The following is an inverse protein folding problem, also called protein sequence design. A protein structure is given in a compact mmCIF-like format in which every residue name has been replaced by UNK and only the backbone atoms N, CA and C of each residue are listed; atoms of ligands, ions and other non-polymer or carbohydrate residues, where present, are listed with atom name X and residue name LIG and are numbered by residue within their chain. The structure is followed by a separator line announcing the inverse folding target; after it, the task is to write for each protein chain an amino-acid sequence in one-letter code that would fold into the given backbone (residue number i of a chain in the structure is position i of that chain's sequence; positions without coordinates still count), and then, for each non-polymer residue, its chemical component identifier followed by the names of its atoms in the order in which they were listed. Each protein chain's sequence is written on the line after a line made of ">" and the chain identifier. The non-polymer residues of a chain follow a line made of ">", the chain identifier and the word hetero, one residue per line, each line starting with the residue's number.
data_IF_983278304544
#
_entry.id   IF_983278304544
#
_cell.length_a   1.000
_cell.length_b   1.000
_cell.length_c   1.000
_cell.angle_alpha   90.00
_cell.angle_beta   90.00
_cell.angle_gamma   90.00
#
_symmetry.space_group_name_H-M   'P 1'
#
loop_
_entity.id
_entity.type
_entity.pdbx_description
1 polymer ?
#
# COMPACT_ATOMS: atom_id res chain seq x y z
N UNK A 1 -0.73 -24.80 27.52
CA UNK A 1 0.12 -23.22 27.55
C UNK A 1 0.69 -22.81 26.46
N UNK A 2 0.71 -21.73 25.97
CA UNK A 2 1.34 -21.22 24.86
C UNK A 2 2.72 -21.27 25.12
N UNK A 3 3.74 -21.14 23.77
CA UNK A 3 4.99 -21.58 23.87
C UNK A 3 5.66 -20.31 24.57
N UNK A 4 4.99 -18.92 24.05
CA UNK A 4 5.32 -17.46 24.83
C UNK A 4 4.99 -17.50 26.27
N UNK A 5 3.70 -18.46 26.36
CA UNK A 5 3.98 -17.94 28.19
C UNK A 5 4.52 -18.70 29.02
N UNK A 6 4.92 -20.41 28.48
CA UNK A 6 6.10 -20.90 29.27
C UNK A 6 7.76 -20.32 29.12
N UNK A 7 7.88 -19.67 28.01
CA UNK A 7 9.13 -18.74 27.77
C UNK A 7 9.21 -17.39 29.02
N UNK A 8 8.15 -16.67 29.09
CA UNK A 8 8.02 -15.69 30.13
C UNK A 8 7.82 -16.45 31.49
N UNK A 9 7.24 -17.51 31.99
CA UNK A 9 7.54 -17.78 33.20
C UNK A 9 8.78 -18.13 33.39
N UNK A 10 9.75 -18.96 32.72
CA UNK A 10 10.92 -19.43 33.15
C UNK A 10 12.18 -18.18 32.91
N UNK A 11 11.91 -17.32 31.59
CA UNK A 11 12.66 -16.49 31.48
C UNK A 11 13.06 -15.19 31.83
N UNK A 12 11.75 -14.81 31.56
CA UNK A 12 10.88 -13.37 32.93
C UNK A 12 10.30 -13.55 33.57
N UNK A 13 10.31 -14.05 34.79
CA UNK A 13 9.77 -14.38 36.18
C UNK A 13 9.18 -13.63 36.99
N UNK A 14 9.47 -12.49 36.66
CA UNK A 14 9.36 -10.86 37.65
C UNK A 14 9.16 -10.00 36.61
N UNK A 15 8.69 -10.19 35.82
CA UNK A 15 8.07 -9.68 34.31
C UNK A 15 9.08 -9.40 33.50
N UNK A 16 9.12 -8.06 32.65
CA UNK A 16 9.78 -7.60 31.68
C UNK A 16 9.96 -6.51 31.46
N UNK A 17 11.30 -6.11 31.64
CA UNK A 17 11.88 -4.47 31.90
C UNK A 17 11.69 -3.79 30.71
N UNK A 18 11.32 -2.41 30.96
CA UNK A 18 11.54 -1.17 29.49
C UNK A 18 13.05 -0.24 29.34
N UNK A 19 12.82 -0.28 28.20
CA UNK A 19 13.69 0.87 28.05
C UNK A 19 13.20 1.44 26.95
N UNK A 20 14.53 2.90 26.72
CA UNK A 20 14.00 3.23 26.12
C UNK A 20 14.59 3.31 24.68
N UNK A 21 13.78 3.55 23.45
CA UNK A 21 14.04 3.37 22.16
C UNK A 21 15.44 4.12 21.57
N UNK A 22 15.60 5.17 22.15
CA UNK A 22 17.10 5.56 22.15
C UNK A 22 18.40 4.48 23.00
N UNK A 23 17.51 4.01 23.90
CA UNK A 23 19.36 3.31 24.54
C UNK A 23 19.12 1.90 23.57
N UNK A 24 18.30 1.15 23.13
CA UNK A 24 18.22 -0.13 22.36
C UNK A 24 18.48 0.05 20.52
N UNK A 25 18.58 1.31 20.37
CA UNK A 25 18.43 1.27 18.90
C UNK A 25 20.14 2.59 18.88
N UNK A 26 20.77 2.54 17.74
CA UNK A 26 21.39 3.80 16.92
C UNK A 26 20.71 4.10 16.04
N UNK A 27 21.23 5.37 15.65
CA UNK A 27 20.63 5.91 13.67
C UNK A 27 22.09 6.18 13.62
N UNK A 28 22.21 5.95 12.21
CA UNK A 28 22.84 6.68 11.01
C UNK A 28 22.09 7.34 10.44
N UNK A 29 23.12 8.67 10.33
CA UNK A 29 21.98 10.19 9.30
C UNK A 29 22.47 9.45 7.76
N UNK A 30 21.84 9.42 7.11
CA UNK A 30 22.02 8.74 5.60
C UNK A 30 22.25 10.05 4.69
N UNK A 31 23.58 11.01 5.19
CA UNK A 31 23.69 12.21 4.35
C UNK A 31 24.57 11.33 3.17
N UNK A 32 25.58 11.02 3.37
CA UNK A 32 26.30 10.14 2.50
C UNK A 32 25.66 9.14 1.19
N UNK A 33 24.12 8.84 1.69
CA UNK A 33 23.70 8.02 0.80
C UNK A 33 22.74 8.66 -0.06
N UNK A 34 22.96 10.00 0.00
CA UNK A 34 22.02 10.70 -0.71
C UNK A 34 22.08 10.59 -2.44
N UNK A 35 21.25 9.99 -3.12
CA UNK A 35 21.36 10.80 -4.58
C UNK A 35 21.66 11.71 -4.90
N UNK A 36 22.60 11.97 -6.12
CA UNK A 36 23.18 13.00 -6.78
C UNK A 36 22.20 13.34 -8.31
N UNK A 37 22.02 12.66 -9.10
CA UNK A 37 21.20 12.26 -10.19
C UNK A 37 19.16 12.73 -9.39
N UNK A 38 18.86 13.22 -10.63
CA UNK A 38 17.37 12.99 -10.98
C UNK A 38 16.82 12.32 -11.73
N UNK A 39 17.58 11.69 -12.34
CA UNK A 39 17.03 10.38 -13.14
C UNK A 39 16.77 9.24 -12.12
N UNK A 40 15.23 8.44 -12.47
CA UNK A 40 15.52 7.46 -12.25
C UNK A 40 14.77 6.41 -13.17
N UNK A 41 15.29 5.38 -13.36
CA UNK A 41 14.55 4.21 -14.25
C UNK A 41 14.30 2.94 -13.87
N UNK A 42 12.64 2.45 -13.77
CA UNK A 42 12.80 0.85 -13.39
C UNK A 42 14.17 -0.29 -13.47
N UNK A 43 14.51 -0.09 -14.57
CA UNK A 43 16.08 -0.89 -15.01
C UNK A 43 17.09 -0.65 -14.94
N UNK A 44 17.49 0.18 -13.71
CA UNK A 44 18.61 0.59 -12.67
C UNK A 44 18.42 -0.27 -11.25
N UNK A 45 20.10 -0.48 -11.59
CA UNK A 45 20.05 -1.84 -9.94
C UNK A 45 19.53 -1.31 -8.51
N UNK A 46 19.69 0.06 -8.22
CA UNK A 46 19.76 0.16 -6.78
C UNK A 46 18.40 1.24 -6.44
N UNK A 47 17.68 0.82 -5.59
CA UNK A 47 16.49 1.46 -5.26
C UNK A 47 16.78 2.55 -4.26
N UNK A 48 15.99 3.67 -4.42
CA UNK A 48 16.18 5.06 -4.06
C UNK A 48 14.71 5.57 -3.20
N UNK A 49 14.88 5.02 -1.71
CA UNK A 49 14.37 5.17 -0.93
C UNK A 49 13.87 6.89 -0.90
N UNK A 50 12.44 7.39 0.03
CA UNK A 50 11.66 8.71 0.33
C UNK A 50 11.39 8.20 1.30
N UNK A 51 11.44 9.13 2.36
CA UNK A 51 10.43 9.71 3.33
C UNK A 51 8.82 9.66 3.02
N UNK A 52 8.21 9.59 1.93
CA UNK A 52 6.95 9.95 1.30
C UNK A 52 6.15 8.89 1.66
N UNK A 53 4.81 8.87 1.00
CA UNK A 53 3.89 7.90 1.12
C UNK A 53 4.29 6.77 0.11
N UNK A 54 5.46 6.51 -0.86
CA UNK A 54 6.40 6.30 -1.92
C UNK A 54 7.35 5.83 -1.70
N UNK A 55 7.78 4.47 -0.70
CA UNK A 55 8.53 4.54 0.06
C UNK A 55 10.08 4.00 -1.16
N UNK A 56 9.63 3.77 -2.26
CA UNK A 56 10.60 3.37 -3.77
C UNK A 56 10.52 4.13 -3.87
N UNK A 57 11.33 5.75 -4.44
CA UNK A 57 10.85 6.94 -5.24
C UNK A 57 10.83 6.03 -6.35
N UNK A 58 12.47 5.54 -6.89
CA UNK A 58 12.76 4.81 -8.12
C UNK A 58 13.78 4.18 -8.06
N UNK A 59 14.63 3.72 -8.86
CA UNK A 59 16.05 2.91 -9.06
C UNK A 59 16.84 4.04 -9.43
N UNK A 60 18.10 3.88 -9.07
CA UNK A 60 19.89 4.58 -9.68
C UNK A 60 20.71 3.97 -10.27
N UNK A 61 21.16 4.20 -11.42
CA UNK A 61 22.43 3.55 -11.35
C UNK A 61 23.87 3.81 -10.96
N UNK A 62 23.61 5.28 -9.72
CA UNK A 62 24.68 5.50 -9.33
C UNK A 62 25.03 4.12 -8.29
N UNK A 63 26.93 4.04 -8.33
CA UNK A 63 27.54 3.12 -7.76
C UNK A 63 28.27 3.04 -6.56
N UNK A 64 28.34 4.79 -6.05
CA UNK A 64 29.09 4.97 -4.88
C UNK A 64 27.90 5.46 -3.78
N UNK A 65 28.55 5.14 -2.59
CA UNK A 65 27.58 5.71 -1.09
C UNK A 65 26.35 4.65 -1.04
N UNK A 66 26.43 3.12 -1.63
CA UNK A 66 25.04 2.75 -1.39
C UNK A 66 24.79 2.16 -0.17
N UNK A 67 23.85 2.28 0.61
CA UNK A 67 23.82 1.41 2.18
C UNK A 67 23.76 0.07 1.62
N UNK A 68 24.92 -0.65 2.47
CA UNK A 68 24.79 -1.91 2.27
C UNK A 68 23.87 -2.99 3.30
N UNK A 69 22.61 -2.46 2.87
CA UNK A 69 21.54 -3.39 3.94
C UNK A 69 21.36 -4.94 3.31
N UNK A 70 21.64 -5.92 4.54
CA UNK A 70 21.08 -7.23 3.62
C UNK A 70 20.20 -8.02 4.40
N UNK A 71 19.63 -9.54 4.15
CA UNK A 71 18.83 -10.57 4.97
C UNK A 71 19.28 -10.53 6.27
N UNK A 72 21.37 -10.55 6.20
CA UNK A 72 21.82 -10.69 8.01
C UNK A 72 22.24 -9.91 8.05
N UNK A 73 21.80 -8.27 7.51
CA UNK A 73 22.19 -6.85 8.30
C UNK A 73 21.32 -5.76 8.13
N UNK A 74 19.77 -5.92 8.46
CA UNK A 74 18.57 -5.73 7.79
C UNK A 74 18.45 -4.07 8.70
N UNK A 75 18.05 -3.12 8.22
CA UNK A 75 18.23 -1.79 9.42
C UNK A 75 16.36 -1.46 9.34
N UNK A 76 15.95 -0.46 10.25
CA UNK A 76 14.74 0.11 9.93
C UNK A 76 15.15 1.55 9.71
N UNK A 77 14.22 1.64 8.78
CA UNK A 77 14.43 3.58 8.14
C UNK A 77 13.37 3.84 8.66
N UNK A 78 13.32 5.19 9.46
CA UNK A 78 12.67 5.85 10.23
C UNK A 78 12.49 7.09 9.50
N UNK A 79 11.32 7.47 8.88
CA UNK A 79 11.08 8.80 8.64
C UNK A 79 10.59 10.03 9.76
N UNK A 80 11.45 11.09 9.85
CA UNK A 80 11.72 11.55 10.84
C UNK A 80 10.56 12.87 10.94
N UNK A 81 9.72 12.92 10.16
CA UNK A 81 8.75 13.66 10.03
C UNK A 81 7.63 13.34 9.99
N UNK A 82 7.41 11.61 9.59
CA UNK A 82 6.01 11.00 9.37
C UNK A 82 5.69 10.14 10.66
N UNK A 83 6.72 9.71 10.84
CA UNK A 83 7.14 8.74 12.09
C UNK A 83 7.11 7.30 11.35
N UNK A 84 6.97 7.50 10.49
CA UNK A 84 6.21 5.79 9.58
C UNK A 84 8.01 5.23 9.18
N UNK A 85 7.78 4.29 9.78
CA UNK A 85 8.90 2.98 9.92
C UNK A 85 8.82 1.84 8.75
N UNK A 86 10.04 1.85 8.13
CA UNK A 86 9.94 0.75 7.01
C UNK A 86 11.02 -0.29 7.35
N UNK A 87 10.98 -1.52 7.13
CA UNK A 87 11.80 -2.66 7.06
C UNK A 87 12.47 -2.75 5.54
N UNK A 88 14.07 -2.62 5.98
CA UNK A 88 15.25 -2.83 4.80
C UNK A 88 15.97 -4.01 4.65
N UNK A 89 16.37 -4.91 4.04
CA UNK A 89 17.04 -5.95 3.76
C UNK A 89 17.46 -5.82 2.70
N UNK A 90 17.57 -4.77 1.83
CA UNK A 90 18.63 -5.06 0.72
C UNK A 90 19.49 -3.51 0.36
N UNK A 91 20.57 -3.39 -0.48
CA UNK A 91 21.06 -2.52 -0.75
C UNK A 91 20.07 -1.30 -1.31
N UNK A 92 20.41 0.21 -0.80
CA UNK A 92 19.90 1.02 -1.41
C UNK A 92 20.42 2.73 -1.32
N UNK A 93 19.93 3.43 -2.19
CA UNK A 93 20.42 4.95 -1.90
C UNK A 93 19.10 6.11 -0.92
N UNK A 94 19.40 6.93 -0.62
CA UNK A 94 17.79 7.59 -0.34
C UNK A 94 18.10 9.21 -1.12
N UNK A 95 16.77 9.27 -1.20
CA UNK A 95 16.44 10.51 -1.76
C UNK A 95 16.97 12.05 -1.03
N UNK A 96 16.81 12.09 0.31
CA UNK A 96 17.22 13.27 1.40
C UNK A 96 17.37 12.43 2.85
N UNK A 97 17.97 13.18 3.25
CA UNK A 97 18.42 13.08 4.96
C UNK A 97 17.56 13.16 5.65
N UNK A 98 15.85 13.47 5.20
CA UNK A 98 14.89 13.35 6.25
C UNK A 98 14.47 12.03 6.79
N UNK A 99 15.20 11.51 6.93
CA UNK A 99 14.98 9.93 7.51
C UNK A 99 15.77 9.38 8.62
N UNK A 100 15.90 8.80 9.66
CA UNK A 100 17.02 7.81 10.03
C UNK A 100 17.12 6.03 9.76
N UNK A 101 18.24 5.69 9.58
CA UNK A 101 18.77 4.37 9.79
C UNK A 101 19.12 3.92 10.83
N UNK A 102 17.78 2.72 11.68
CA UNK A 102 18.04 2.26 12.80
C UNK A 102 18.92 1.32 12.63
N UNK A 103 19.63 1.20 13.67
CA UNK A 103 20.57 0.01 13.87
C UNK A 103 19.94 -0.90 15.43
N UNK A 104 20.43 -1.84 15.79
CA UNK A 104 20.63 -2.54 17.33
C UNK A 104 21.86 -2.47 18.19
N UNK A 105 21.92 -1.36 18.88
CA UNK A 105 22.85 -1.49 19.83
C UNK A 105 23.80 -2.39 20.49
N UNK A 106 23.28 -3.41 20.44
CA UNK A 106 23.73 -4.86 21.21
C UNK A 106 23.03 -5.92 20.41
N UNK A 107 23.70 -6.98 20.37
CA UNK A 107 22.99 -8.56 20.24
C UNK A 107 22.45 -8.81 20.73
N UNK A 108 21.96 -8.54 22.36
CA UNK A 108 20.41 -8.91 22.95
C UNK A 108 19.08 -8.72 22.58
N UNK A 109 19.44 -7.23 21.32
CA UNK A 109 18.53 -6.57 21.02
C UNK A 109 17.54 -7.75 19.40
N UNK A 110 17.17 -8.29 19.10
CA UNK A 110 16.23 -8.46 18.07
C UNK A 110 15.26 -7.21 17.23
N UNK A 111 16.11 -6.40 16.48
CA UNK A 111 16.20 -5.53 15.66
C UNK A 111 14.36 -5.50 15.00
N UNK A 112 14.29 -6.51 14.59
CA UNK A 112 12.69 -7.03 13.71
C UNK A 112 11.37 -6.83 14.74
N UNK A 113 12.08 -7.81 16.13
CA UNK A 113 10.83 -7.41 17.57
C UNK A 113 10.57 -5.58 17.67
N UNK A 114 11.78 -5.04 17.44
CA UNK A 114 11.43 -3.64 17.53
C UNK A 114 11.17 -3.09 16.75
N UNK A 115 11.42 -3.60 14.92
CA UNK A 115 10.67 -2.70 13.87
C UNK A 115 8.75 -3.49 13.98
N UNK A 116 8.23 -4.51 14.71
CA UNK A 116 7.01 -4.90 14.76
C UNK A 116 6.62 -3.91 16.31
N UNK A 117 7.06 -4.28 17.44
CA UNK A 117 6.94 -3.26 18.82
C UNK A 117 6.77 -1.69 17.68
N UNK A 118 7.16 -1.24 17.02
CA UNK A 118 7.33 0.56 16.75
C UNK A 118 6.30 0.68 16.11
N UNK A 119 5.27 -0.78 15.02
CA UNK A 119 4.38 -0.01 14.78
C UNK A 119 2.99 -0.26 15.37
N UNK A 120 3.55 -0.76 16.50
CA UNK A 120 2.36 -0.42 17.37
C UNK A 120 1.97 0.89 18.55
N UNK A 121 2.75 1.93 18.30
CA UNK A 121 2.99 3.20 19.30
C UNK A 121 1.98 3.82 17.59
N UNK A 122 0.73 4.58 18.81
CA UNK A 122 -0.34 4.96 18.14
C UNK A 122 0.83 6.20 18.69
N UNK A 123 0.77 7.32 17.36
CA UNK A 123 1.82 8.34 16.95
C UNK A 123 0.33 9.76 16.47
N UNK A 124 0.42 10.56 17.04
CA UNK A 124 -0.48 11.26 17.03
C UNK A 124 0.17 12.92 16.71
N UNK A 125 0.69 13.07 14.97
CA UNK A 125 1.49 14.03 14.71
C UNK A 125 0.37 15.35 14.67
N UNK A 126 0.42 16.09 15.92
CA UNK A 126 -0.01 17.25 15.95
C UNK A 126 0.64 18.83 15.03
N UNK A 127 -0.21 18.55 13.94
CA UNK A 127 0.43 19.81 12.56
C UNK A 127 2.11 20.44 12.86
N UNK A 128 2.90 19.87 13.32
CA UNK A 128 4.69 20.58 13.34
C UNK A 128 4.97 19.68 12.34
N UNK A 129 5.89 20.63 11.38
CA UNK A 129 6.92 19.99 10.60
C UNK A 129 8.15 19.75 11.72
N UNK A 130 8.24 19.31 12.78
CA UNK A 130 9.28 18.93 13.20
C UNK A 130 10.09 17.20 13.31
N UNK A 131 11.29 17.32 13.30
CA UNK A 131 11.60 15.72 13.45
C UNK A 131 11.64 15.19 15.11
N UNK A 132 11.06 13.93 15.00
CA UNK A 132 10.41 13.48 15.94
C UNK A 132 11.40 12.15 16.74
N UNK A 133 13.02 11.89 15.73
CA UNK A 133 13.28 11.27 16.77
C UNK A 133 14.10 11.26 18.11
N UNK A 134 14.61 12.43 17.95
CA UNK A 134 15.89 12.65 19.10
C UNK A 134 14.70 13.62 19.69
N UNK A 135 13.81 14.41 19.58
CA UNK A 135 13.00 15.34 20.62
C UNK A 135 11.63 13.99 21.16
N UNK A 136 11.35 13.02 20.92
CA UNK A 136 10.47 12.45 21.02
C UNK A 136 10.41 10.57 20.86
N UNK A 137 10.71 10.16 19.88
CA UNK A 137 10.55 8.67 19.60
C UNK A 137 11.86 8.02 20.44
N UNK A 138 13.03 8.61 20.27
CA UNK A 138 14.10 7.85 21.08
C UNK A 138 13.70 7.56 22.05
N UNK A 139 12.78 8.41 23.20
CA UNK A 139 12.41 8.55 24.66
C UNK A 139 11.20 7.88 24.71
N UNK A 140 10.57 6.78 23.80
CA UNK A 140 9.57 5.80 24.19
C UNK A 140 9.93 5.15 24.86
N UNK A 141 9.27 4.26 25.64
CA UNK A 141 10.08 3.35 26.35
C UNK A 141 9.34 1.72 25.67
N UNK A 142 9.66 1.03 25.59
CA UNK A 142 9.48 -0.59 24.62
C UNK A 142 9.55 -1.53 25.62
N UNK A 143 9.08 -2.62 25.55
CA UNK A 143 9.54 -3.99 26.42
C UNK A 143 10.78 -4.44 25.74
N UNK A 144 11.76 -4.78 26.46
CA UNK A 144 12.40 -5.63 25.94
C UNK A 144 12.94 -6.97 26.93
N UNK A 145 12.12 -8.32 26.47
CA UNK A 145 12.16 -9.30 26.98
C UNK A 145 13.01 -10.31 26.58
N UNK A 146 13.80 -10.91 27.37
CA UNK A 146 14.76 -11.96 26.83
C UNK A 146 14.69 -12.60 25.25
N UNK A 147 16.46 -12.76 24.81
CA UNK A 147 16.50 -12.49 23.06
C UNK A 147 15.62 -13.27 22.57
N UNK A 148 15.11 -15.03 23.39
CA UNK A 148 14.67 -15.90 22.86
C UNK A 148 13.25 -15.89 22.82
N UNK A 149 12.71 -14.80 23.83
CA UNK A 149 11.19 -14.18 23.57
C UNK A 149 10.79 -13.74 22.37
N UNK A 150 12.07 -12.33 22.00
CA UNK A 150 12.01 -11.48 21.43
C UNK A 150 11.46 -12.21 19.97
N UNK A 151 12.67 -13.60 19.50
CA UNK A 151 12.69 -14.22 18.18
C UNK A 151 11.46 -14.98 18.55
N UNK A 152 10.83 -15.44 19.13
CA UNK A 152 9.73 -16.22 18.90
C UNK A 152 8.60 -15.63 19.18
N UNK A 153 8.23 -14.23 19.10
CA UNK A 153 7.10 -13.46 18.60
C UNK A 153 7.14 -12.97 17.31
N UNK A 154 8.73 -12.96 16.76
CA UNK A 154 9.26 -12.41 15.67
C UNK A 154 8.71 -13.48 14.55
N UNK A 155 9.35 -14.83 14.84
CA UNK A 155 8.59 -15.73 14.04
C UNK A 155 6.96 -15.99 13.71
N UNK A 156 5.98 -15.95 14.76
CA UNK A 156 4.85 -15.81 14.97
C UNK A 156 4.58 -14.94 13.87
N UNK A 157 4.89 -13.48 13.96
CA UNK A 157 4.55 -12.42 13.10
C UNK A 157 4.92 -12.08 12.11
N UNK A 158 6.03 -12.65 11.23
CA UNK A 158 6.60 -13.01 10.20
C UNK A 158 6.00 -14.09 9.53
N UNK A 159 5.56 -14.96 10.34
CA UNK A 159 4.66 -16.38 9.30
C UNK A 159 3.23 -15.26 8.58
N UNK A 160 2.56 -14.72 10.00
CA UNK A 160 1.60 -13.88 9.71
C UNK A 160 1.51 -12.52 8.61
N UNK A 161 2.68 -12.26 8.82
CA UNK A 161 3.13 -10.97 7.29
C UNK A 161 3.65 -11.85 6.15
N UNK A 162 4.10 -13.20 5.84
CA UNK A 162 3.63 -14.29 4.91
C UNK A 162 2.26 -14.52 4.56
N UNK A 163 1.64 -14.76 5.34
CA UNK A 163 0.28 -15.14 5.33
C UNK A 163 -0.39 -14.44 4.76
N UNK A 164 -0.40 -12.98 5.00
CA UNK A 164 -1.17 -12.19 4.48
C UNK A 164 -0.75 -11.41 3.58
N UNK A 165 0.54 -11.44 3.00
CA UNK A 165 1.03 -11.17 1.52
C UNK A 165 0.74 -12.15 0.77
N UNK A 166 0.78 -13.48 1.10
CA UNK A 166 0.41 -14.10 -0.26
C UNK A 166 -1.04 -14.06 -0.38
N UNK A 167 -1.96 -13.74 0.69
CA UNK A 167 -3.51 -13.92 0.60
C UNK A 167 -3.65 -12.63 0.02
N UNK A 168 -2.77 -11.43 -0.22
CA UNK A 168 -2.99 -10.23 -0.60
C UNK A 168 -2.83 -10.72 -2.36
N UNK A 169 -1.95 -11.73 -2.71
CA UNK A 169 -1.28 -11.75 -4.04
C UNK A 169 -2.37 -12.44 -4.64
N UNK A 170 -2.91 -13.22 -4.08
CA UNK A 170 -4.25 -14.05 -4.54
C UNK A 170 -5.61 -13.18 -4.76
N UNK A 171 -5.98 -12.72 -3.82
CA UNK A 171 -7.37 -11.65 -4.15
C UNK A 171 -6.37 -10.87 -5.15
N UNK A 172 -5.41 -9.89 -5.30
CA UNK A 172 -5.15 -9.19 -6.67
C UNK A 172 -5.20 -10.11 -7.79
N UNK A 173 -4.64 -11.33 -7.53
CA UNK A 173 -5.00 -12.04 -9.26
C UNK A 173 -6.16 -12.22 -8.99
N UNK A 174 -7.17 -12.84 -8.72
CA UNK A 174 -8.49 -13.10 -8.55
C UNK A 174 -9.42 -11.75 -9.15
N UNK A 175 -9.18 -10.37 -8.52
CA UNK A 175 -9.55 -9.55 -8.98
C UNK A 175 -9.04 -8.92 -10.48
N UNK A 176 -8.28 -9.25 -10.77
CA UNK A 176 -7.58 -8.69 -11.86
C UNK A 176 -8.37 -9.86 -13.08
N UNK A 177 -8.53 -11.20 -12.88
CA UNK A 177 -9.27 -11.95 -13.58
C UNK A 177 -10.71 -11.31 -13.57
N UNK A 178 -11.21 -11.33 -12.62
CA UNK A 178 -13.10 -10.80 -12.49
C UNK A 178 -12.90 -9.33 -13.12
N UNK A 179 -12.27 -8.40 -13.19
CA UNK A 179 -12.10 -7.22 -14.12
C UNK A 179 -11.93 -7.30 -15.44
N UNK A 180 -11.14 -8.30 -16.10
CA UNK A 180 -11.22 -8.77 -17.52
C UNK A 180 -12.28 -9.47 -18.04
N UNK A 181 -12.86 -10.49 -17.20
CA UNK A 181 -14.21 -11.22 -17.38
C UNK A 181 -15.61 -10.14 -17.62
N UNK A 182 -15.25 -9.05 -16.42
CA UNK A 182 -16.03 -8.14 -16.56
C UNK A 182 -16.06 -7.01 -17.93
N UNK A 183 -15.04 -6.73 -18.53
CA UNK A 183 -14.85 -5.76 -19.31
C UNK A 183 -15.38 -6.72 -20.45
N UNK A 184 -14.74 -8.23 -20.69
CA UNK A 184 -15.05 -9.13 -21.91
C UNK A 184 -16.47 -8.59 -21.86
N UNK A 185 -17.13 -9.00 -20.59
CA UNK A 185 -19.10 -9.01 -20.79
C UNK A 185 -19.66 -7.76 -21.07
N UNK A 186 -19.17 -7.09 -20.52
CA UNK A 186 -19.73 -5.38 -21.12
C UNK A 186 -19.40 -5.18 -22.64
N UNK A 187 -18.12 -5.20 -22.95
CA UNK A 187 -18.04 -5.16 -23.91
C UNK A 187 -18.95 -5.75 -25.09
N UNK A 188 -19.17 -7.40 -24.97
CA UNK A 188 -19.59 -8.18 -25.83
C UNK A 188 -21.13 -7.97 -25.72
N UNK A 189 -21.79 -7.43 -24.26
CA UNK A 189 -22.70 -7.18 -24.24
C UNK A 189 -23.93 -5.50 -24.64
N UNK A 190 -22.85 -4.65 -24.76
CA UNK A 190 -22.72 -3.37 -25.43
C UNK A 190 -22.65 -3.05 -26.51
N UNK A 191 -21.53 -3.84 -27.50
CA UNK A 191 -21.57 -3.83 -29.00
C UNK A 191 -22.22 -4.32 -30.03
N UNK A 192 -23.09 -3.33 -30.47
CA UNK A 192 -24.33 -3.32 -31.19
C UNK A 192 -23.96 -2.70 -32.64
N UNK A 193 -22.71 -2.64 -32.98
CA UNK A 193 -22.30 -1.69 -34.11
C UNK A 193 -22.56 -2.85 -35.01
N UNK A 194 -22.24 -4.11 -35.81
CA UNK A 194 -22.75 -4.88 -36.45
C UNK A 194 -24.29 -4.95 -37.10
N UNK A 195 -25.60 -5.09 -35.38
CA UNK A 195 -26.75 -5.02 -35.76
C UNK A 195 -27.67 -3.89 -35.94
N UNK A 196 -27.05 -2.39 -35.77
CA UNK A 196 -27.41 -1.16 -35.94
C UNK A 196 -28.58 -1.39 -36.99
N UNK A 197 -29.40 -0.15 -37.08
CA UNK A 197 -30.99 -0.22 -37.82
C UNK A 197 -30.00 0.19 -39.47
N UNK A 198 -28.70 0.30 -39.99
CA UNK A 198 -28.34 0.68 -40.99
C UNK A 198 -27.81 -0.72 -42.01
N UNK A 199 -27.84 -1.67 -41.04
CA UNK A 199 -27.03 -3.15 -41.81
C UNK A 199 -28.47 -3.27 -42.41
N UNK A 200 -28.18 -4.29 -43.40
CA UNK A 200 -29.10 -5.02 -44.38
C UNK A 200 -29.43 -6.53 -43.65
N UNK A 201 -28.13 -6.97 -42.96
CA UNK A 201 -28.02 -7.92 -42.96
C UNK A 201 -28.41 -8.33 -41.39
N UNK A 202 -29.42 -7.56 -40.49
CA UNK A 202 -29.22 -7.37 -38.90
C UNK A 202 -29.58 -8.81 -38.07
N UNK A 203 -30.55 -10.05 -38.99
CA UNK A 203 -30.84 -10.99 -38.05
C UNK A 203 -29.50 -12.07 -38.40
N UNK A 204 -28.99 -11.89 -39.79
CA UNK A 204 -28.00 -12.99 -39.78
C UNK A 204 -26.74 -12.63 -38.97
N UNK A 205 -26.22 -11.29 -38.61
CA UNK A 205 -25.54 -10.48 -37.74
C UNK A 205 -25.59 -11.07 -36.61
N UNK A 206 -26.60 -10.66 -36.40
CA UNK A 206 -27.62 -11.38 -34.61
C UNK A 206 -27.16 -12.39 -33.98
N UNK A 207 -27.34 -13.33 -35.07
CA UNK A 207 -27.61 -14.71 -35.25
C UNK A 207 -25.81 -15.31 -34.86
N UNK A 208 -24.58 -14.19 -35.00
CA UNK A 208 -23.56 -14.47 -35.05
C UNK A 208 -22.86 -14.15 -33.89
N UNK A 209 -23.22 -13.00 -33.56
CA UNK A 209 -23.07 -12.61 -32.45
C UNK A 209 -22.92 -13.68 -30.67
N UNK A 210 -22.08 -13.73 -30.00
CA UNK A 210 -21.93 -14.10 -28.68
C UNK A 210 -22.47 -13.72 -27.72
N UNK A 211 -23.36 -13.64 -28.30
CA UNK A 211 -24.71 -12.85 -26.99
C UNK A 211 -25.73 -14.15 -26.28
N UNK A 212 -25.86 -13.78 -25.45
CA UNK A 212 -26.48 -15.23 -24.68
C UNK A 212 -27.97 -14.97 -25.17
N UNK A 213 -28.34 -16.35 -25.24
CA UNK A 213 -29.84 -16.99 -25.64
C UNK A 213 -31.19 -15.86 -25.42
N UNK A 214 -31.37 -15.50 -24.10
CA UNK A 214 -32.30 -14.61 -23.70
C UNK A 214 -32.07 -13.32 -24.64
N UNK A 215 -30.95 -12.25 -24.35
CA UNK A 215 -30.71 -11.34 -25.61
C UNK A 215 -30.70 -11.67 -26.55
N UNK A 216 -29.91 -12.56 -27.43
CA UNK A 216 -30.99 -12.76 -29.16
C UNK A 216 -32.17 -12.83 -29.07
N UNK A 217 -32.71 -13.76 -28.29
CA UNK A 217 -34.34 -13.46 -28.28
C UNK A 217 -34.86 -12.20 -28.23
N UNK A 218 -34.55 -11.35 -27.37
CA UNK A 218 -35.39 -9.86 -27.13
C UNK A 218 -34.77 -9.13 -28.20
N UNK A 219 -33.73 -9.12 -28.51
CA UNK A 219 -33.23 -8.51 -29.30
C UNK A 219 -34.02 -8.41 -30.90
N UNK A 220 -34.12 -9.70 -31.44
CA UNK A 220 -35.00 -10.46 -32.40
C UNK A 220 -36.84 -10.28 -32.00
N UNK A 221 -37.24 -9.72 -31.00
CA UNK A 221 -38.07 -9.48 -30.87
C UNK A 221 -38.50 -8.27 -30.88
N UNK A 222 -37.92 -7.24 -30.04
CA UNK A 222 -37.86 -5.98 -29.86
C UNK A 222 -37.10 -4.78 -30.36
N UNK A 223 -36.04 -5.32 -31.18
CA UNK A 223 -35.55 -4.68 -32.49
C UNK A 223 -35.48 -5.67 -33.67
N UNK A 224 -36.21 -6.02 -34.24
CA UNK A 224 -35.86 -6.82 -35.18
C UNK A 224 -35.32 -6.07 -36.50
N UNK A 225 -35.27 -4.79 -36.54
CA UNK A 225 -34.43 -4.16 -37.60
C UNK A 225 -33.47 -3.40 -37.03
N UNK A 226 -32.86 -4.00 -36.06
CA UNK A 226 -31.56 -3.50 -35.29
C UNK A 226 -31.65 -2.26 -34.38
N UNK A 227 -31.03 -2.54 -33.86
CA UNK A 227 -30.58 -1.23 -32.61
C UNK A 227 -30.58 0.05 -32.81
N UNK A 228 -31.00 1.21 -32.91
CA UNK A 228 -31.11 2.34 -33.29
C UNK A 228 -30.01 2.78 -32.29
N UNK A 229 -28.96 4.21 -32.89
CA UNK A 229 -28.22 4.90 -32.09
C UNK A 229 -28.37 6.67 -32.05
N UNK A 230 -28.65 7.01 -30.79
CA UNK A 230 -28.55 8.63 -30.53
C UNK A 230 -27.81 9.19 -29.60
N UNK A 231 -28.04 10.39 -30.03
CA UNK A 231 -26.48 11.23 -29.26
C UNK A 231 -27.57 11.40 -27.83
N UNK A 232 -25.75 11.46 -26.47
CA UNK A 232 -26.10 11.13 -25.33
C UNK A 232 -27.00 12.63 -25.17
N UNK A 233 -27.02 13.81 -25.41
CA UNK A 233 -27.65 15.06 -25.20
C UNK A 233 -29.16 14.53 -25.62
N UNK A 234 -29.38 13.80 -26.22
CA UNK A 234 -30.84 13.81 -26.81
C UNK A 234 -31.84 12.75 -26.13
N UNK A 235 -30.79 11.62 -25.44
CA UNK A 235 -31.49 11.03 -24.07
C UNK A 235 -31.46 11.45 -22.89
N UNK A 236 -30.28 11.98 -22.47
CA UNK A 236 -30.28 12.44 -21.44
C UNK A 236 -30.20 14.22 -20.40
N UNK A 237 -30.47 14.34 -19.72
CA UNK A 237 -30.44 15.91 -19.27
C UNK A 237 -29.31 15.73 -17.68
N UNK A 238 -28.90 16.54 -18.21
CA UNK A 238 -27.55 17.18 -17.40
C UNK A 238 -27.95 18.38 -16.05
N UNK A 239 -27.93 18.38 -15.02
CA UNK A 239 -27.88 19.23 -13.99
C UNK A 239 -26.68 19.97 -13.66
N UNK A 240 -26.22 20.93 -13.74
CA UNK A 240 -24.62 21.37 -13.08
C UNK A 240 -25.38 21.90 -11.65
N UNK A 241 -24.28 20.83 -10.78
CA UNK A 241 -24.21 20.57 -9.21
C UNK A 241 -23.75 22.17 -8.57
N UNK A 242 -23.95 23.15 -8.98
CA UNK A 242 -23.61 24.31 -8.33
C UNK A 242 -24.52 24.16 -6.64
N UNK A 243 -25.70 24.27 -7.13
CA UNK A 243 -26.44 24.38 -5.65
C UNK A 243 -26.21 23.26 -4.74
N UNK A 244 -25.28 22.63 -4.81
CA UNK A 244 -25.31 21.29 -4.37
C UNK A 244 -23.62 20.96 -3.70
N UNK A 245 -23.15 22.34 -4.09
CA UNK A 245 -21.83 22.65 -3.48
C UNK A 245 -21.79 22.78 -1.88
N UNK A 246 -20.29 22.05 -1.06
CA UNK A 246 -20.43 22.46 0.36
C UNK A 246 -19.31 23.56 0.46
N UNK A 247 -19.67 24.60 1.51
CA UNK A 247 -19.45 25.89 1.50
C UNK A 247 -18.16 25.50 2.79
N UNK A 248 -18.66 24.40 3.52
CA UNK A 248 -17.71 23.93 4.34
C UNK A 248 -16.48 23.49 4.31
N UNK A 249 -15.14 23.87 4.88
CA UNK A 249 -14.06 23.06 4.92
C UNK A 249 -13.57 21.66 6.05
N UNK A 250 -14.60 21.76 6.89
CA UNK A 250 -14.63 20.64 7.65
C UNK A 250 -15.56 19.36 7.41
N UNK A 251 -14.78 18.29 7.09
CA UNK A 251 -15.21 17.00 6.61
C UNK A 251 -14.66 16.24 7.74
N UNK A 252 -15.69 15.11 7.99
CA UNK A 252 -15.93 14.04 9.23
C UNK A 252 -16.48 13.11 8.31
N UNK A 253 -16.05 12.03 8.89
CA UNK A 253 -16.90 10.65 8.33
C UNK A 253 -17.58 10.06 9.36
N UNK A 254 -18.12 10.88 10.61
CA UNK A 254 -19.43 10.54 11.68
C UNK A 254 -20.59 11.60 10.78
N UNK A 255 -20.24 12.72 9.78
CA UNK A 255 -21.07 12.99 9.11
C UNK A 255 -22.09 12.70 8.11
N UNK A 256 -23.54 12.45 8.16
CA UNK A 256 -24.48 11.53 7.63
C UNK A 256 -24.84 12.08 6.15
N UNK A 257 -24.01 13.11 5.21
CA UNK A 257 -23.79 13.23 4.03
C UNK A 257 -22.52 13.41 3.62
N UNK A 258 -22.67 12.37 2.99
CA UNK A 258 -20.86 12.09 2.22
C UNK A 258 -20.92 13.30 0.80
N UNK A 259 -19.92 13.69 0.41
CA UNK A 259 -19.46 14.69 0.07
C UNK A 259 -18.53 14.32 -1.31
N UNK A 260 -19.18 14.46 -2.18
CA UNK A 260 -18.22 13.56 -3.93
C UNK A 260 -17.50 14.83 -4.04
N UNK A 261 -16.31 14.45 -4.69
CA UNK A 261 -15.63 15.45 -5.65
C UNK A 261 -15.11 14.28 -6.93
N UNK A 262 -14.68 14.76 -7.87
CA UNK A 262 -14.65 14.70 -9.46
C UNK A 262 -13.04 13.74 -8.89
N UNK A 263 -13.37 12.97 -9.32
CA UNK A 263 -11.95 12.13 -9.51
C UNK A 263 -10.48 12.18 -10.14
#
# INVERSE_FOLDING_TARGET
>A
MHKIERLLQTLAPKGVGFRKLGEVLEYDQPNQYCVTSKEFDKSYPTPVLTAGKTFILGYTNEKDNIYQASKNAPVIIFDDFTTATQWVDFPFKVKSSAMKILLPKNPTINIRFIFFYMQTIPYNIGGEHARHWISRYSQLEVPIPPLEIQQEIVKILDAFTELNTELNTELNTELNVRKKQYQYYQNMLLDFNDINQNHKDVAEKLAQKPYPKRLKTLLHTLAPKGVGFRKLGEVLEYDQPNQYCVTSKEFDKSYPTPVLTAG
#
